data_IF_760110819556
#
_entry.id   IF_760110819556
#
_cell.length_a   1.000
_cell.length_b   1.000
_cell.length_c   1.000
_cell.angle_alpha   90.00
_cell.angle_beta   90.00
_cell.angle_gamma   90.00
#
_symmetry.space_group_name_H-M   'P 1'
#
loop_
_entity.id
_entity.type
_entity.pdbx_description
1 polymer ?
#
# COMPACT_ATOMS: atom_id res chain seq x y z
N UNK A 1 17.97 -11.83 31.14
CA UNK A 1 18.53 -10.41 30.98
C UNK A 1 17.16 -10.27 29.42
N UNK A 2 16.80 -9.28 29.28
CA UNK A 2 15.77 -8.92 28.24
C UNK A 2 17.04 -8.78 26.96
N UNK A 3 17.35 -9.69 25.79
CA UNK A 3 18.18 -9.07 24.92
C UNK A 3 17.80 -7.98 23.91
N UNK A 4 18.82 -7.04 23.65
CA UNK A 4 18.87 -5.98 23.03
C UNK A 4 18.46 -5.90 21.65
N UNK A 5 17.24 -4.90 21.65
CA UNK A 5 16.78 -5.02 20.21
C UNK A 5 17.46 -4.35 19.15
N UNK A 6 17.52 -4.74 17.59
CA UNK A 6 17.29 -3.98 16.54
C UNK A 6 16.13 -4.18 15.73
N UNK A 7 15.87 -2.90 15.21
CA UNK A 7 14.74 -2.77 14.21
C UNK A 7 15.19 -2.35 13.16
N UNK A 8 14.38 -3.22 11.97
CA UNK A 8 15.01 -3.58 10.88
C UNK A 8 13.99 -2.92 9.98
N UNK A 9 13.81 -1.69 9.26
CA UNK A 9 13.15 -1.06 8.31
C UNK A 9 13.65 -1.15 7.06
N UNK A 10 12.55 -1.91 5.60
CA UNK A 10 12.97 -1.17 4.53
C UNK A 10 12.66 0.39 4.03
N UNK A 11 13.06 0.97 3.50
CA UNK A 11 12.67 2.03 2.99
C UNK A 11 11.63 2.90 2.41
N UNK A 12 11.70 1.78 0.95
CA UNK A 12 10.32 2.55 0.15
C UNK A 12 9.24 2.22 0.58
N UNK A 13 7.68 2.46 0.70
CA UNK A 13 6.80 2.19 1.39
C UNK A 13 7.31 1.77 2.64
N UNK A 14 7.79 1.87 3.50
CA UNK A 14 7.40 2.24 4.55
C UNK A 14 8.00 3.63 5.42
N UNK A 15 9.04 3.72 5.21
CA UNK A 15 9.24 5.25 5.52
C UNK A 15 9.29 6.55 4.75
N UNK A 16 9.43 6.57 3.50
CA UNK A 16 9.43 7.20 2.09
C UNK A 16 8.34 7.03 1.58
N UNK A 17 7.60 7.13 0.83
CA UNK A 17 6.55 7.33 -0.32
C UNK A 17 7.00 6.48 -0.87
N UNK A 18 6.15 4.76 -1.44
CA UNK A 18 6.80 3.97 -2.70
C UNK A 18 6.70 4.66 -3.72
N UNK A 19 8.13 4.14 -4.34
CA UNK A 19 8.52 4.47 -5.90
C UNK A 19 8.93 5.70 -6.10
N UNK A 20 8.35 6.74 -4.65
CA UNK A 20 8.44 8.51 -5.55
C UNK A 20 10.10 8.68 -5.31
N UNK A 21 10.85 7.93 -4.88
CA UNK A 21 12.08 8.20 -5.18
C UNK A 21 12.54 8.15 -6.40
N UNK A 22 12.37 6.74 -7.30
CA UNK A 22 12.94 6.55 -8.59
C UNK A 22 12.36 7.90 -9.79
N UNK A 23 10.81 7.71 -9.45
CA UNK A 23 10.14 8.58 -9.78
C UNK A 23 10.72 10.03 -9.81
N UNK A 24 10.74 10.73 -8.68
CA UNK A 24 11.28 11.92 -8.98
C UNK A 24 12.60 12.06 -9.80
N UNK A 25 13.40 11.37 -9.88
CA UNK A 25 14.96 11.56 -10.31
C UNK A 25 13.97 11.80 -12.15
N UNK A 26 13.04 10.52 -12.64
CA UNK A 26 13.09 10.89 -13.83
C UNK A 26 11.96 12.01 -14.22
N UNK A 27 11.46 12.44 -13.25
CA UNK A 27 10.76 13.56 -13.73
C UNK A 27 11.38 15.05 -13.66
N UNK A 28 12.72 15.18 -12.75
CA UNK A 28 13.03 16.26 -13.02
C UNK A 28 14.09 16.39 -14.13
N UNK A 29 15.04 15.07 -14.23
CA UNK A 29 16.06 15.10 -15.23
C UNK A 29 16.04 14.66 -16.60
N UNK A 30 14.71 13.49 -16.67
CA UNK A 30 14.80 12.52 -18.26
C UNK A 30 13.17 12.39 -18.22
N UNK A 31 12.07 13.64 -18.09
CA UNK A 31 10.86 13.46 -17.75
C UNK A 31 10.24 12.25 -19.38
N UNK A 32 10.57 12.13 -20.99
CA UNK A 32 10.46 11.67 -21.84
C UNK A 32 11.13 10.38 -21.33
N UNK A 33 11.38 9.41 -20.26
CA UNK A 33 11.82 8.37 -20.19
C UNK A 33 11.30 7.87 -19.35
N UNK A 34 10.14 8.32 -18.66
CA UNK A 34 9.08 8.03 -17.67
C UNK A 34 8.65 6.13 -17.94
N UNK A 35 8.79 5.58 -19.01
CA UNK A 35 8.26 4.40 -19.60
C UNK A 35 9.77 3.47 -19.30
N UNK A 36 10.63 4.09 -18.85
CA UNK A 36 11.62 2.88 -18.70
C UNK A 36 11.44 3.16 -17.03
N UNK A 37 10.66 3.59 -16.70
CA UNK A 37 9.84 3.18 -14.97
C UNK A 37 9.54 2.49 -14.57
N UNK A 38 7.94 2.54 -15.64
CA UNK A 38 6.46 2.30 -15.90
C UNK A 38 6.71 1.06 -15.86
N UNK A 39 6.99 0.20 -17.28
CA UNK A 39 7.29 -0.92 -18.04
C UNK A 39 8.12 -1.72 -17.31
N UNK A 40 8.90 -1.82 -16.46
CA UNK A 40 9.96 -2.54 -15.72
C UNK A 40 9.19 -2.28 -14.33
N UNK A 41 8.79 -1.62 -13.82
CA UNK A 41 7.74 -1.54 -13.15
C UNK A 41 6.54 -2.36 -12.49
N UNK A 42 5.87 -2.30 -13.33
CA UNK A 42 4.71 -3.35 -13.84
C UNK A 42 5.03 -4.74 -14.39
N UNK A 43 5.68 -4.83 -14.80
CA UNK A 43 6.60 -6.34 -14.92
C UNK A 43 6.63 -6.45 -13.13
N UNK A 44 7.63 -6.18 -12.72
CA UNK A 44 8.08 -6.72 -11.17
C UNK A 44 6.34 -6.50 -10.32
N UNK A 45 5.86 -5.59 -10.41
CA UNK A 45 4.55 -6.40 -9.68
C UNK A 45 3.82 -7.31 -10.29
N UNK A 46 3.46 -7.57 -11.63
CA UNK A 46 2.89 -8.67 -12.31
C UNK A 46 3.78 -9.94 -11.67
N UNK A 47 4.63 -10.33 -11.35
CA UNK A 47 5.97 -11.46 -11.01
C UNK A 47 6.84 -11.68 -12.26
N UNK A 48 6.94 -11.18 -13.25
CA UNK A 48 7.53 -11.17 -14.53
C UNK A 48 8.60 -10.57 -14.75
N UNK A 49 8.91 -9.98 -13.75
CA UNK A 49 10.76 -9.56 -13.57
C UNK A 49 11.31 -9.69 -12.46
N UNK A 50 12.31 -9.89 -12.02
CA UNK A 50 13.11 -9.37 -10.77
C UNK A 50 13.31 -7.91 -10.85
N UNK A 51 13.97 -7.64 -9.30
CA UNK A 51 13.81 -6.31 -8.91
C UNK A 51 15.32 -5.97 -9.57
N UNK A 52 16.25 -6.56 -9.45
CA UNK A 52 17.47 -6.67 -10.00
C UNK A 52 17.34 -5.93 -11.30
N UNK A 53 17.26 -6.40 -12.48
CA UNK A 53 16.62 -6.36 -13.62
C UNK A 53 15.91 -4.78 -14.03
N UNK A 54 14.81 -4.75 -13.00
CA UNK A 54 14.35 -3.56 -12.93
C UNK A 54 14.90 -2.64 -12.46
N UNK A 55 15.94 -2.32 -11.59
CA UNK A 55 16.28 -1.44 -10.72
C UNK A 55 17.52 -0.73 -11.33
N UNK A 56 18.18 -2.16 -11.96
CA UNK A 56 18.88 -1.99 -13.31
C UNK A 56 19.28 -1.10 -14.24
N UNK A 57 18.27 -1.18 -15.04
CA UNK A 57 17.24 -0.38 -16.17
C UNK A 57 16.88 0.79 -15.55
N UNK A 58 16.34 1.18 -14.54
CA UNK A 58 15.84 2.43 -14.27
C UNK A 58 17.15 3.20 -13.71
N UNK A 59 18.24 2.63 -12.86
CA UNK A 59 19.47 3.47 -12.89
C UNK A 59 20.46 3.82 -13.97
N UNK A 60 20.11 2.96 -15.04
CA UNK A 60 20.82 3.49 -16.52
C UNK A 60 20.08 4.65 -17.12
N UNK A 61 18.94 5.14 -16.18
CA UNK A 61 18.34 6.87 -17.07
C UNK A 61 19.86 7.86 -16.08
N UNK A 62 20.39 7.36 -15.25
CA UNK A 62 21.17 8.46 -14.58
C UNK A 62 22.70 8.23 -15.22
N UNK A 63 22.97 8.12 -16.17
CA UNK A 63 23.95 7.94 -16.58
C UNK A 63 24.47 9.37 -17.24
N UNK A 64 25.81 10.02 -16.90
CA UNK A 64 26.20 10.99 -17.02
C UNK A 64 25.52 11.99 -16.23
N UNK A 65 25.06 12.04 -15.07
CA UNK A 65 24.53 13.19 -14.11
C UNK A 65 24.75 12.84 -12.81
N UNK A 66 25.44 14.26 -12.59
CA UNK A 66 26.23 14.56 -11.21
C UNK A 66 25.72 13.91 -9.96
N UNK A 67 26.51 13.14 -9.14
CA UNK A 67 25.94 12.25 -7.76
C UNK A 67 25.34 13.63 -6.78
N UNK A 68 25.36 14.25 -7.12
CA UNK A 68 24.90 15.32 -6.21
C UNK A 68 23.33 15.34 -5.82
N UNK A 69 22.87 15.29 -7.58
CA UNK A 69 21.02 14.96 -7.66
C UNK A 69 20.78 14.00 -6.54
N UNK A 70 21.61 12.92 -5.96
CA UNK A 70 20.40 11.73 -5.15
C UNK A 70 20.27 12.43 -3.59
N UNK A 71 21.46 13.09 -3.55
CA UNK A 71 20.85 13.75 -2.27
C UNK A 71 19.86 14.67 -2.30
N UNK A 72 19.94 15.79 -3.29
CA UNK A 72 18.70 16.71 -3.65
C UNK A 72 17.40 16.22 -3.68
N UNK A 73 17.24 15.09 -4.21
CA UNK A 73 16.19 14.44 -4.42
C UNK A 73 15.45 13.77 -3.16
N UNK A 74 16.49 12.93 -2.48
CA UNK A 74 16.10 12.44 -1.26
C UNK A 74 15.13 13.29 0.22
N UNK A 75 15.99 14.67 -0.40
CA UNK A 75 16.11 16.00 0.62
C UNK A 75 14.61 16.31 0.75
N UNK A 76 14.06 16.13 -0.36
CA UNK A 76 12.89 16.90 -0.85
C UNK A 76 11.77 15.77 -1.06
N UNK A 77 11.85 14.44 -0.88
CA UNK A 77 11.18 13.59 -0.45
C UNK A 77 10.34 13.69 0.73
N UNK A 78 8.93 13.81 0.92
CA UNK A 78 8.48 13.81 2.29
C UNK A 78 8.43 12.20 2.76
N UNK A 79 8.92 12.58 4.13
CA UNK A 79 8.79 10.97 5.51
C UNK A 79 7.45 10.51 4.97
N UNK A 80 7.08 9.57 5.83
CA UNK A 80 5.83 9.05 5.60
C UNK A 80 5.45 9.72 7.21
N UNK A 81 3.66 9.76 7.67
CA UNK A 81 3.62 10.43 8.97
C UNK A 81 3.86 9.81 9.77
N UNK A 82 4.28 10.25 11.30
CA UNK A 82 4.53 9.50 12.24
C UNK A 82 6.01 9.12 12.27
N UNK A 83 7.29 9.19 10.97
CA UNK A 83 8.37 8.57 11.09
C UNK A 83 9.53 8.67 11.84
N UNK A 84 9.13 10.19 11.74
CA UNK A 84 10.04 10.82 13.36
C UNK A 84 9.60 10.29 14.30
N UNK A 85 8.67 10.31 14.83
CA UNK A 85 8.01 9.78 15.98
C UNK A 85 8.86 8.37 16.49
N UNK A 86 8.47 7.77 15.62
CA UNK A 86 8.32 6.74 15.59
C UNK A 86 10.11 6.22 16.01
N UNK A 87 11.30 6.61 15.25
CA UNK A 87 12.18 6.70 15.18
C UNK A 87 13.10 7.26 16.66
N UNK A 88 12.14 8.53 17.17
CA UNK A 88 12.75 9.21 18.29
C UNK A 88 11.95 8.32 19.31
N UNK A 89 11.18 7.09 19.76
CA UNK A 89 10.56 6.28 20.59
C UNK A 89 11.37 5.59 20.84
N UNK A 90 11.74 4.98 19.79
CA UNK A 90 12.30 3.66 19.38
C UNK A 90 14.53 3.71 20.31
N UNK A 91 14.81 5.06 19.52
CA UNK A 91 15.68 5.92 20.63
C UNK A 91 15.70 5.46 22.00
N UNK A 92 14.56 6.64 22.29
CA UNK A 92 14.76 6.53 23.59
C UNK A 92 14.62 5.38 24.19
N UNK A 93 13.68 4.42 24.01
CA UNK A 93 13.93 2.89 24.43
C UNK A 93 15.01 2.43 24.70
N UNK A 94 16.25 2.81 23.65
CA UNK A 94 17.36 2.38 23.36
C UNK A 94 17.64 1.28 22.25
N UNK A 95 16.45 1.16 21.94
CA UNK A 95 16.40 0.43 20.71
C UNK A 95 17.45 0.71 19.35
N UNK A 96 18.35 -0.12 18.48
CA UNK A 96 19.14 -0.23 17.93
C UNK A 96 18.17 -0.04 16.64
N UNK A 97 18.35 0.93 15.01
CA UNK A 97 17.52 1.28 13.93
C UNK A 97 18.57 0.64 12.86
N UNK A 98 18.05 -0.15 12.02
CA UNK A 98 18.64 -0.65 10.43
C UNK A 98 17.60 -0.05 9.18
N UNK A 99 18.57 0.86 8.07
CA UNK A 99 17.60 0.82 7.15
C UNK A 99 18.69 -0.30 6.58
N UNK A 100 17.25 -1.46 5.50
CA UNK A 100 17.89 -1.93 4.65
C UNK A 100 17.03 -1.77 3.25
N UNK A 101 17.76 -1.45 1.85
CA UNK A 101 16.88 -1.51 1.27
C UNK A 101 17.46 -1.81 -0.15
N UNK A 102 16.48 -2.76 -1.49
CA UNK A 102 17.23 -2.72 -2.73
C UNK A 102 17.03 -1.25 -4.02
N UNK A 103 16.42 -0.45 -3.03
CA UNK A 103 15.51 0.29 -4.40
C UNK A 103 16.60 2.12 -3.85
N UNK A 104 16.76 2.18 -2.60
CA UNK A 104 17.61 3.54 -2.71
C UNK A 104 19.03 3.36 -2.09
N UNK A 105 19.60 4.58 -2.85
CA UNK A 105 21.13 4.13 -2.82
C UNK A 105 22.08 4.78 -1.53
N UNK A 106 23.18 3.66 -0.91
CA UNK A 106 23.55 4.45 -0.06
C UNK A 106 23.76 5.90 0.27
N UNK A 107 24.33 6.75 -0.95
CA UNK A 107 24.43 7.96 -0.51
C UNK A 107 23.11 8.31 -0.07
N UNK A 108 21.75 8.24 -0.63
CA UNK A 108 20.44 9.13 -0.60
C UNK A 108 20.44 8.48 1.38
N UNK A 109 20.93 7.40 1.82
CA UNK A 109 20.58 6.87 2.80
C UNK A 109 21.15 7.62 3.90
N UNK A 110 22.36 8.43 3.56
CA UNK A 110 22.98 8.97 4.27
C UNK A 110 22.62 10.20 4.96
N UNK A 111 21.48 10.43 4.31
CA UNK A 111 20.33 11.96 4.58
C UNK A 111 19.00 11.48 5.07
N UNK A 112 18.84 10.58 4.93
CA UNK A 112 17.80 9.98 5.88
C UNK A 112 18.35 9.36 7.19
N UNK A 113 19.60 8.94 7.72
CA UNK A 113 20.62 8.51 8.81
C UNK A 113 20.09 9.80 9.33
N UNK A 114 20.60 10.92 8.89
CA UNK A 114 21.31 12.13 9.84
C UNK A 114 19.46 12.49 10.19
N UNK A 115 19.04 12.80 9.39
CA UNK A 115 17.45 12.99 9.50
C UNK A 115 16.53 12.44 10.67
N UNK A 116 17.27 10.90 10.64
CA UNK A 116 16.12 10.24 11.67
C UNK A 116 16.81 9.36 12.75
N UNK A 117 18.13 9.77 12.73
CA UNK A 117 19.30 9.38 14.20
C UNK A 117 19.38 7.81 14.03
N UNK A 118 19.57 7.78 12.82
CA UNK A 118 19.78 6.05 12.28
C UNK A 118 20.79 5.64 12.99
N UNK A 119 20.87 4.21 13.51
CA UNK A 119 22.55 3.47 13.72
C UNK A 119 23.20 2.90 12.01
N UNK A 120 21.89 2.43 11.80
CA UNK A 120 22.25 1.38 10.32
C UNK A 120 21.91 1.78 9.23
N UNK A 121 23.13 1.93 7.88
CA UNK A 121 22.31 2.29 6.91
C UNK A 121 22.71 0.76 5.22
N UNK A 122 21.75 0.08 4.71
CA UNK A 122 22.22 -0.55 3.64
C UNK A 122 21.47 -0.40 2.61
N UNK A 123 21.93 -0.04 1.43
CA UNK A 123 21.56 0.46 0.10
C UNK A 123 22.44 0.07 -0.59
N UNK A 124 21.79 -0.11 -2.04
CA UNK A 124 22.82 -0.27 -3.32
C UNK A 124 24.09 1.27 -3.66
N UNK A 125 24.96 0.81 -3.95
CA UNK A 125 26.31 1.97 -4.75
C UNK A 125 25.79 2.05 -5.81
N UNK A 126 26.06 3.53 -5.84
CA UNK A 126 25.92 3.79 -7.67
C UNK A 126 27.45 4.25 -8.07
N UNK A 127 28.29 3.25 -9.21
CA UNK A 127 29.25 4.10 -9.58
C UNK A 127 30.05 5.15 -10.51
N UNK A 128 30.47 6.08 -10.03
CA UNK A 128 30.48 7.55 -10.95
C UNK A 128 32.26 7.31 -11.71
N UNK A 129 32.32 7.70 -12.56
CA UNK A 129 33.47 7.91 -13.14
C UNK A 129 33.40 9.20 -13.98
N UNK A 130 34.80 9.74 -13.75
CA UNK A 130 34.76 11.46 -13.98
C UNK A 130 34.05 12.36 -13.76
N UNK A 131 33.77 11.83 -12.07
CA UNK A 131 32.67 12.70 -11.40
C UNK A 131 31.32 12.74 -11.96
N UNK A 132 31.08 11.94 -12.76
CA UNK A 132 29.59 11.49 -13.07
C UNK A 132 29.04 10.40 -12.81
N UNK A 133 27.95 10.19 -12.93
CA UNK A 133 27.04 8.90 -12.38
C UNK A 133 27.17 7.58 -13.76
N UNK A 134 27.69 6.79 -13.40
CA UNK A 134 27.72 5.93 -14.66
C UNK A 134 26.29 5.39 -15.67
N UNK A 135 24.97 5.25 -14.55
CA UNK A 135 24.24 4.60 -14.33
C UNK A 135 23.65 2.86 -13.87
N UNK A 136 25.20 2.57 -13.72
CA UNK A 136 25.40 1.09 -12.67
C UNK A 136 24.88 1.07 -11.33
N UNK A 137 24.42 0.35 -10.92
CA UNK A 137 23.97 0.07 -9.58
C UNK A 137 24.64 -1.16 -8.91
N UNK A 138 25.44 -1.47 -7.94
CA UNK A 138 25.56 -2.39 -7.50
C UNK A 138 25.17 -3.03 -5.82
N UNK A 139 25.46 -3.55 -5.09
CA UNK A 139 25.20 -4.03 -3.75
C UNK A 139 24.80 -5.73 -3.84
N UNK A 140 25.07 -6.12 -2.78
CA UNK A 140 24.23 -7.59 -1.54
C UNK A 140 22.59 -7.40 -1.52
N UNK A 141 22.62 -6.12 -1.45
CA UNK A 141 20.73 -5.89 -2.01
C UNK A 141 20.19 -5.89 -2.59
N UNK A 142 20.51 -6.53 -4.09
CA UNK A 142 20.17 -6.30 -5.08
C UNK A 142 19.80 -7.69 -5.57
N UNK A 143 20.91 -8.55 -4.79
CA UNK A 143 20.71 -10.16 -5.33
C UNK A 143 19.34 -10.85 -4.80
N UNK A 144 19.12 -11.90 -5.15
CA UNK A 144 18.22 -12.91 -4.75
C UNK A 144 18.81 -13.25 -2.85
N UNK A 145 17.55 -12.84 -2.13
CA UNK A 145 17.66 -12.61 -0.92
C UNK A 145 18.88 -11.74 -0.38
N UNK A 146 18.90 -10.85 -1.21
CA UNK A 146 20.24 -10.04 -1.13
C UNK A 146 19.80 -9.30 0.49
N UNK A 147 18.66 -8.55 0.82
CA UNK A 147 18.25 -7.88 2.31
C UNK A 147 18.20 -8.82 3.34
N UNK A 148 18.33 -10.49 3.15
CA UNK A 148 18.63 -11.24 4.43
C UNK A 148 20.12 -11.14 4.36
N UNK A 149 21.11 -11.71 3.54
CA UNK A 149 22.34 -11.62 3.35
C UNK A 149 22.75 -10.57 3.73
N UNK A 150 22.45 -9.11 3.56
CA UNK A 150 23.54 -7.87 4.18
C UNK A 150 22.56 -7.72 5.62
N UNK A 151 21.39 -8.28 6.25
CA UNK A 151 21.16 -8.38 7.55
C UNK A 151 21.88 -9.31 8.34
N UNK A 152 22.46 -10.34 7.93
CA UNK A 152 23.36 -11.28 8.42
C UNK A 152 24.68 -11.18 8.56
N UNK A 153 25.48 -10.47 7.28
CA UNK A 153 26.49 -9.49 7.22
C UNK A 153 26.62 -8.74 8.25
N UNK A 154 25.80 -7.38 8.41
CA UNK A 154 25.54 -6.41 9.59
C UNK A 154 25.89 -6.61 10.96
N UNK A 155 24.67 -8.09 11.18
CA UNK A 155 24.78 -8.91 12.91
C UNK A 155 25.86 -8.96 12.77
N UNK A 156 26.75 -9.87 12.27
CA UNK A 156 28.09 -10.41 12.33
C UNK A 156 29.33 -8.93 12.53
N UNK A 157 28.83 -8.19 11.33
CA UNK A 157 30.13 -7.03 11.94
C UNK A 157 29.91 -6.35 12.21
N UNK A 158 28.91 -5.72 13.35
CA UNK A 158 28.45 -5.23 14.33
C UNK A 158 27.88 -5.76 16.11
N UNK A 159 28.83 -7.27 15.81
CA UNK A 159 28.44 -8.04 17.04
C UNK A 159 26.91 -8.18 17.78
N UNK A 160 26.06 -7.97 16.53
CA UNK A 160 24.33 -8.21 17.20
C UNK A 160 23.86 -9.00 16.92
N UNK A 161 24.44 -10.16 16.96
CA UNK A 161 24.02 -11.73 16.98
C UNK A 161 23.12 -12.06 17.69
N UNK A 162 23.49 -11.92 19.22
CA UNK A 162 22.50 -12.29 20.16
C UNK A 162 21.17 -10.58 20.50
N UNK A 163 20.85 -10.01 19.73
CA UNK A 163 20.07 -9.20 19.41
C UNK A 163 18.63 -9.73 18.76
N UNK A 164 17.52 -9.13 19.44
CA UNK A 164 16.26 -9.40 18.99
C UNK A 164 16.42 -8.79 18.22
N UNK A 165 15.77 -9.22 16.79
CA UNK A 165 15.64 -8.75 15.57
C UNK A 165 14.18 -8.21 15.40
N UNK A 166 13.25 -7.19 14.93
CA UNK A 166 12.38 -6.88 14.31
C UNK A 166 12.20 -6.12 13.16
N UNK A 167 11.31 -6.74 12.24
CA UNK A 167 11.84 -6.18 10.97
C UNK A 167 10.16 -5.93 10.34
N UNK A 168 10.29 -4.70 9.44
CA UNK A 168 9.25 -3.73 8.85
C UNK A 168 9.38 -3.73 7.62
N UNK A 169 8.50 -3.78 6.89
CA UNK A 169 8.15 -4.31 5.48
C UNK A 169 7.07 -4.07 4.56
N UNK A 170 6.63 -3.88 3.20
CA UNK A 170 5.90 -3.97 2.44
C UNK A 170 5.38 -4.38 1.68
N UNK A 171 6.82 -4.96 1.15
CA UNK A 171 6.83 -5.90 -0.15
C UNK A 171 7.48 -7.43 -0.15
N UNK A 172 6.76 -8.30 -0.92
CA UNK A 172 7.65 -9.35 -1.22
C UNK A 172 8.85 -9.32 -1.35
N UNK A 173 9.71 -8.46 -1.80
CA UNK A 173 10.82 -8.51 -1.67
C UNK A 173 11.56 -8.58 -0.50
N UNK A 174 10.83 -8.21 0.81
CA UNK A 174 11.10 -8.25 2.31
C UNK A 174 11.10 -9.85 2.70
N UNK A 175 10.26 -10.30 1.95
CA UNK A 175 10.15 -11.91 2.81
C UNK A 175 11.41 -12.63 3.29
N UNK A 176 12.53 -12.73 2.25
CA UNK A 176 13.88 -13.18 2.76
C UNK A 176 14.34 -12.56 4.48
N UNK A 177 14.08 -11.04 4.78
CA UNK A 177 14.58 -10.52 5.38
C UNK A 177 13.76 -11.39 7.38
N UNK A 178 12.41 -11.09 6.85
CA UNK A 178 11.40 -11.69 7.24
C UNK A 178 12.18 -13.37 8.70
N UNK A 179 12.61 -13.94 7.10
CA UNK A 179 13.52 -15.45 7.55
C UNK A 179 14.52 -15.33 9.08
N UNK A 180 14.94 -13.91 9.37
CA UNK A 180 15.97 -14.11 9.97
C UNK A 180 15.96 -12.52 11.16
N UNK A 181 14.00 -12.55 11.53
CA UNK A 181 14.01 -11.56 12.52
C UNK A 181 13.18 -12.84 13.23
N UNK A 182 12.98 -12.28 14.61
CA UNK A 182 11.97 -12.95 16.06
C UNK A 182 10.70 -12.24 15.53
N UNK A 183 10.67 -11.13 14.85
CA UNK A 183 9.41 -10.42 14.97
C UNK A 183 9.42 -9.55 13.68
N UNK A 184 8.26 -10.12 12.41
CA UNK A 184 8.17 -9.45 11.44
C UNK A 184 6.26 -9.08 11.27
N UNK A 185 6.81 -8.00 11.18
CA UNK A 185 5.31 -6.43 10.67
C UNK A 185 5.49 -6.49 9.53
N UNK A 186 4.43 -6.46 8.88
CA UNK A 186 4.03 -6.31 7.62
C UNK A 186 3.16 -4.52 7.62
N UNK A 187 3.77 -3.79 7.26
CA UNK A 187 3.27 -2.25 7.02
C UNK A 187 2.66 -1.75 5.63
N UNK A 188 1.29 -1.91 5.41
CA UNK A 188 0.28 -2.31 4.58
C UNK A 188 0.64 -2.96 3.36
N UNK A 189 1.27 -4.44 3.93
CA UNK A 189 1.81 -5.20 2.85
C UNK A 189 1.36 -5.75 1.72
N UNK A 190 1.89 -5.88 0.95
CA UNK A 190 1.53 -6.86 -0.54
C UNK A 190 1.11 -7.92 0.03
N UNK A 191 -0.17 -9.21 -0.58
CA UNK A 191 -0.32 -10.36 -0.17
C UNK A 191 0.02 -11.06 -0.08
N UNK A 192 1.53 -11.08 -0.59
CA UNK A 192 2.37 -12.40 -0.30
C UNK A 192 3.13 -12.13 1.50
N UNK A 193 3.43 -11.10 0.88
CA UNK A 193 4.18 -10.50 2.58
C UNK A 193 3.31 -10.53 3.90
N UNK A 194 1.76 -10.52 3.91
CA UNK A 194 0.54 -10.56 4.73
C UNK A 194 0.75 -12.00 5.34
N UNK A 195 1.06 -12.76 4.62
CA UNK A 195 0.83 -14.10 5.24
C UNK A 195 2.28 -14.86 5.65
N UNK A 196 3.70 -13.90 5.84
CA UNK A 196 4.93 -14.43 6.25
C UNK A 196 4.72 -13.05 6.89
N UNK A 197 4.27 -12.31 7.53
CA UNK A 197 4.06 -11.53 8.34
C UNK A 197 3.51 -12.19 10.18
N UNK A 198 4.26 -11.76 11.34
CA UNK A 198 3.51 -12.28 12.23
C UNK A 198 2.40 -11.11 12.82
N UNK A 199 2.71 -9.93 12.51
CA UNK A 199 1.61 -8.70 12.87
C UNK A 199 1.88 -8.34 11.86
N UNK A 200 0.22 -7.37 11.40
CA UNK A 200 0.48 -6.38 10.33
C UNK A 200 -0.30 -5.20 10.63
N UNK A 201 -0.50 -4.51 9.96
CA UNK A 201 -0.30 -2.46 10.45
C UNK A 201 -1.05 -1.95 8.77
N UNK A 202 -1.98 -1.85 8.93
CA UNK A 202 -2.77 -1.05 8.04
C UNK A 202 -3.29 0.23 8.00
N UNK A 203 -2.96 0.71 9.44
CA UNK A 203 -3.16 2.05 9.76
C UNK A 203 -1.44 2.92 10.09
N UNK A 204 -1.89 4.18 10.56
CA UNK A 204 -0.34 4.71 10.13
C UNK A 204 1.00 4.35 10.73
N UNK A 205 1.80 4.93 10.18
CA UNK A 205 3.19 4.10 10.77
C UNK A 205 3.69 3.97 12.76
N UNK A 206 2.70 4.99 13.23
CA UNK A 206 3.32 5.18 14.66
C UNK A 206 2.44 3.60 15.09
N UNK A 207 1.57 3.24 14.62
CA UNK A 207 0.83 1.74 15.58
C UNK A 207 1.21 0.70 15.34
N UNK A 208 3.11 1.03 14.76
CA UNK A 208 3.80 -0.61 14.47
C UNK A 208 4.44 -0.46 16.17
N UNK A 209 4.68 0.54 16.97
CA UNK A 209 5.08 1.08 18.20
C UNK A 209 4.66 0.25 19.01
N UNK A 210 3.13 -0.19 19.55
CA UNK A 210 2.68 -0.86 20.42
C UNK A 210 3.01 -2.20 20.17
N UNK A 211 3.30 -2.69 18.90
CA UNK A 211 3.51 -4.34 18.33
C UNK A 211 5.53 -4.49 19.71
N UNK A 212 6.19 -3.46 18.95
CA UNK A 212 7.73 -3.22 18.72
C UNK A 212 7.89 -3.19 20.56
N UNK A 213 6.76 -2.18 21.18
CA UNK A 213 7.15 -2.08 22.61
C UNK A 213 6.49 -3.12 23.59
N UNK A 214 5.29 -4.39 23.39
CA UNK A 214 4.97 -5.16 23.68
C UNK A 214 3.99 -4.11 24.47
N UNK A 215 3.51 -3.22 24.21
CA UNK A 215 2.01 -2.19 24.49
C UNK A 215 0.84 -2.57 24.33
N UNK A 216 -0.11 -2.02 24.69
CA UNK A 216 -1.30 -2.44 24.63
C UNK A 216 -2.00 -1.81 23.26
N UNK A 217 -2.29 -1.94 22.48
CA UNK A 217 -2.58 -0.99 21.30
C UNK A 217 -3.72 -0.17 21.22
N UNK A 218 -3.35 1.56 21.31
CA UNK A 218 -4.21 2.82 21.76
C UNK A 218 -5.45 2.71 21.00
N UNK A 219 -6.18 2.76 21.58
CA UNK A 219 -7.68 3.23 20.54
C UNK A 219 -7.50 4.25 19.97
N UNK A 220 -7.50 4.11 18.72
CA UNK A 220 -7.25 5.50 17.95
C UNK A 220 -9.25 5.98 17.48
N UNK A 221 -9.73 6.65 18.22
CA UNK A 221 -10.74 7.12 17.80
C UNK A 221 -10.83 7.72 15.90
N UNK A 222 -11.13 7.03 14.87
CA UNK A 222 -11.20 7.40 13.85
C UNK A 222 -11.47 8.71 13.26
N UNK A 223 -10.49 9.67 12.78
CA UNK A 223 -10.27 11.28 13.34
C UNK A 223 -11.55 11.60 12.21
N UNK A 224 -12.18 12.53 11.91
CA UNK A 224 -13.14 13.45 11.03
C UNK A 224 -12.64 12.82 9.83
N UNK A 225 -11.48 12.88 9.15
CA UNK A 225 -10.83 13.02 7.91
C UNK A 225 -11.11 10.98 7.54
N UNK A 226 -11.07 10.38 8.03
CA UNK A 226 -11.56 8.86 8.02
C UNK A 226 -12.49 8.47 7.86
N UNK A 227 -13.31 9.06 8.89
CA UNK A 227 -14.77 9.42 8.57
C UNK A 227 -15.41 9.81 7.40
N UNK A 228 -15.36 10.90 7.04
CA UNK A 228 -15.18 11.63 5.22
C UNK A 228 -14.91 10.98 4.40
N UNK A 229 -13.75 10.34 4.36
CA UNK A 229 -13.02 9.50 3.52
C UNK A 229 -14.11 8.34 2.85
N UNK A 230 -14.45 7.83 4.63
CA UNK A 230 -15.64 6.59 4.38
C UNK A 230 -16.75 6.78 3.62
N UNK A 231 -17.48 8.33 4.08
CA UNK A 231 -18.70 8.37 3.56
C UNK A 231 -18.38 8.71 1.48
N UNK A 232 -17.27 9.30 1.45
CA UNK A 232 -17.12 9.85 -0.05
C UNK A 232 -16.96 8.72 -0.38
N UNK A 233 -16.36 7.65 -0.10
CA UNK A 233 -15.86 6.32 -0.29
C UNK A 233 -17.55 5.36 -1.05
N UNK A 234 -18.29 5.29 0.19
CA UNK A 234 -19.90 4.76 0.29
C UNK A 234 -20.56 5.69 -0.97
N UNK A 235 -19.86 7.09 -0.87
CA UNK A 235 -21.41 7.57 -1.89
C UNK A 235 -20.91 7.72 -3.65
N UNK A 236 -19.47 7.75 -3.57
CA UNK A 236 -19.15 7.45 -4.87
C UNK A 236 -19.11 5.83 -5.95
N UNK A 237 -19.66 5.33 -4.61
CA UNK A 237 -19.85 3.94 -5.40
C UNK A 237 -21.86 3.78 -5.74
N UNK A 238 -22.43 4.84 -4.63
CA UNK A 238 -23.57 4.80 -4.96
C UNK A 238 -24.27 5.18 -6.19
N UNK A 239 -23.64 6.41 -6.79
CA UNK A 239 -23.39 7.36 -7.69
C UNK A 239 -23.85 6.43 -8.88
N UNK A 240 -23.10 5.22 -9.34
CA UNK A 240 -23.37 4.41 -10.41
C UNK A 240 -25.26 4.07 -10.50
N UNK A 241 -25.41 3.44 -9.17
CA UNK A 241 -26.62 3.03 -9.37
C UNK A 241 -27.55 3.52 -9.44
N UNK A 242 -27.90 5.06 -8.85
CA UNK A 242 -28.58 5.99 -9.34
C UNK A 242 -28.72 6.16 -10.96
N UNK A 243 -27.21 6.44 -11.68
CA UNK A 243 -27.13 6.84 -13.31
C UNK A 243 -28.13 5.18 -14.02
N UNK A 244 -27.76 4.17 -13.30
CA UNK A 244 -28.25 3.17 -13.54
C UNK A 244 -30.16 3.00 -13.76
N UNK A 245 -30.67 3.44 -13.55
CA UNK A 245 -32.07 3.97 -13.01
C UNK A 245 -32.58 4.38 -14.36
N UNK A 246 -31.65 5.89 -14.68
CA UNK A 246 -32.16 6.59 -16.06
C UNK A 246 -31.53 6.44 -16.76
N UNK A 247 -30.05 5.73 -17.37
CA UNK A 247 -29.42 5.84 -18.69
C UNK A 247 -29.02 3.96 -18.91
N UNK A 248 -29.50 3.58 -17.55
CA UNK A 248 -29.02 1.90 -18.45
C UNK A 248 -27.74 1.83 -18.47
N UNK A 249 -27.13 0.14 -18.74
CA UNK A 249 -25.86 -0.35 -18.51
C UNK A 249 -24.96 -0.05 -19.29
N UNK A 250 -24.93 0.41 -20.57
CA UNK A 250 -24.15 0.97 -21.78
C UNK A 250 -23.54 2.44 -21.65
N UNK A 251 -24.57 3.35 -21.37
CA UNK A 251 -24.14 4.78 -20.57
C UNK A 251 -22.92 4.95 -19.86
N UNK A 252 -23.61 3.86 -18.58
CA UNK A 252 -22.98 3.82 -17.55
C UNK A 252 -21.76 4.00 -17.21
N UNK A 253 -21.29 2.53 -18.21
CA UNK A 253 -19.98 2.11 -17.90
C UNK A 253 -19.43 3.07 -18.95
N UNK A 254 -19.83 3.58 -19.93
CA UNK A 254 -19.19 5.00 -21.16
C UNK A 254 -18.90 5.97 -20.03
N UNK A 255 -19.36 6.31 -18.75
CA UNK A 255 -19.33 7.43 -18.16
C UNK A 255 -18.07 7.27 -17.21
N UNK A 256 -18.15 5.48 -17.00
CA UNK A 256 -17.30 5.35 -15.80
C UNK A 256 -15.74 5.01 -16.28
N UNK A 257 -16.20 4.69 -17.42
CA UNK A 257 -14.73 4.37 -18.45
C UNK A 257 -13.79 5.89 -18.49
N UNK A 258 -14.88 7.06 -18.69
CA UNK A 258 -14.37 7.82 -19.54
C UNK A 258 -13.56 8.81 -17.83
N UNK A 259 -14.57 8.72 -16.35
CA UNK A 259 -14.23 8.86 -15.42
C UNK A 259 -12.71 8.49 -14.70
N UNK A 260 -12.21 7.43 -15.18
CA UNK A 260 -11.53 6.61 -15.06
C UNK A 260 -9.97 6.88 -15.56
N UNK A 261 -10.61 7.31 -17.06
CA UNK A 261 -9.39 7.60 -18.13
C UNK A 261 -8.97 8.83 -17.57
N UNK A 262 -9.73 9.81 -16.70
CA UNK A 262 -9.91 11.54 -16.73
C UNK A 262 -9.10 11.18 -15.30
N UNK A 263 -9.54 10.49 -14.24
CA UNK A 263 -8.23 10.35 -13.26
C UNK A 263 -7.48 9.52 -13.53
N UNK A 264 -7.16 8.68 -14.37
CA UNK A 264 -5.83 8.31 -14.28
C UNK A 264 -4.87 9.10 -15.20
N UNK A 265 -5.25 10.47 -15.98
CA UNK A 265 -4.87 11.49 -16.33
C UNK A 265 -4.00 12.20 -15.85
N UNK A 266 -5.27 12.25 -14.77
CA UNK A 266 -4.83 13.34 -13.41
C UNK A 266 -4.22 13.57 -12.48
N UNK A 267 -3.81 12.07 -12.05
CA UNK A 267 -3.04 11.37 -11.09
C UNK A 267 -1.71 11.29 -11.26
N UNK A 268 -1.90 10.87 -13.21
CA UNK A 268 -0.41 10.96 -13.28
C UNK A 268 0.08 12.47 -13.66
N UNK A 269 -0.42 13.51 -14.14
CA UNK A 269 -0.02 15.17 -13.62
C UNK A 269 0.25 15.37 -12.73
N UNK A 270 -1.03 14.91 -11.55
CA UNK A 270 -0.37 15.18 -10.07
C UNK A 270 0.67 14.63 -9.55
N UNK A 271 1.06 13.78 -9.74
CA UNK A 271 2.68 12.89 -9.12
C UNK A 271 3.64 13.67 -10.30
N UNK A 272 3.45 14.07 -11.66
CA UNK A 272 3.79 15.46 -12.53
C UNK A 272 4.68 16.43 -12.25
N UNK A 273 4.04 16.90 -11.14
CA UNK A 273 4.17 18.73 -10.32
C UNK A 273 2.79 19.16 -10.73
N UNK A 274 1.96 18.79 -11.92
CA UNK A 274 1.12 19.85 -11.93
C UNK A 274 -0.36 19.27 -11.64
N UNK A 275 -1.66 20.39 -10.68
CA UNK A 275 -2.35 19.98 -9.91
C UNK A 275 -3.28 20.18 -10.78
N UNK A 276 -4.11 19.58 -11.46
CA UNK A 276 -5.92 19.36 -11.94
C UNK A 276 -6.74 19.68 -11.18
N UNK A 277 -7.41 21.13 -10.42
CA UNK A 277 -7.84 21.30 -9.26
C UNK A 277 -8.80 20.38 -8.80
N UNK A 278 -9.84 19.68 -9.94
CA UNK A 278 -11.19 19.01 -9.31
C UNK A 278 -10.40 18.25 -8.84
N UNK A 279 -9.95 16.91 -9.29
CA UNK A 279 -9.28 15.38 -9.66
C UNK A 279 -8.24 15.69 -8.06
N UNK A 280 -7.75 16.43 -8.26
CA UNK A 280 -6.63 16.61 -7.05
C UNK A 280 -7.09 17.06 -5.67
N UNK A 281 -8.35 17.92 -5.63
CA UNK A 281 -9.09 17.76 -4.51
C UNK A 281 -9.85 16.54 -4.09
N UNK A 282 -10.58 15.71 -4.96
CA UNK A 282 -11.03 14.35 -4.57
C UNK A 282 -10.12 13.34 -4.38
N UNK A 283 -8.78 13.03 -4.75
CA UNK A 283 -7.62 12.76 -4.33
C UNK A 283 -7.18 13.08 -2.98
N UNK A 284 -7.46 14.07 -2.69
CA UNK A 284 -6.90 14.41 -1.22
C UNK A 284 -8.20 14.10 -0.15
N UNK A 285 -9.29 14.33 -0.69
CA UNK A 285 -10.02 13.94 0.46
C UNK A 285 -10.51 12.43 0.19
N UNK A 286 -9.83 11.66 -0.52
CA UNK A 286 -9.55 10.23 -0.56
C UNK A 286 -8.50 9.67 0.28
N UNK A 287 -7.34 10.41 0.51
CA UNK A 287 -6.55 9.81 1.23
C UNK A 287 -5.56 10.69 2.39
N UNK A 288 -4.89 10.19 2.89
CA UNK A 288 -3.83 10.90 3.42
C UNK A 288 -3.04 11.61 3.14
N UNK A 289 -1.98 12.51 3.52
CA UNK A 289 -1.35 13.73 2.89
C UNK A 289 0.09 12.87 2.43
N UNK A 290 -0.02 11.82 2.92
CA UNK A 290 1.29 11.05 2.11
C UNK A 290 1.10 9.69 1.72
N UNK A 291 -0.12 8.99 1.68
CA UNK A 291 -0.77 8.39 0.15
C UNK A 291 -0.97 9.31 -0.84
N UNK A 292 -1.43 10.82 -0.90
CA UNK A 292 -0.89 11.73 -1.85
C UNK A 292 -0.38 11.78 -2.32
N UNK A 293 1.55 11.17 -1.79
CA UNK A 293 2.19 11.41 -2.54
C UNK A 293 2.47 10.06 -3.35
N UNK A 294 1.89 9.29 -3.30
CA UNK A 294 2.07 7.80 -4.37
C UNK A 294 0.91 8.28 -5.22
N UNK A 295 0.93 6.89 -6.16
CA UNK A 295 -0.32 6.74 -7.07
C UNK A 295 -1.25 6.42 -6.32
N UNK A 296 -2.44 7.24 -6.12
CA UNK A 296 -3.76 6.46 -5.69
C UNK A 296 -4.42 5.42 -6.53
N UNK A 297 -4.82 4.06 -6.40
CA UNK A 297 -4.99 3.11 -7.12
C UNK A 297 -6.66 2.90 -6.73
N UNK A 298 -6.71 3.09 -5.74
CA UNK A 298 -8.05 2.61 -5.42
C UNK A 298 -9.50 2.77 -5.95
N UNK A 299 -9.44 4.05 -6.55
CA UNK A 299 -10.35 4.63 -7.52
C UNK A 299 -10.45 3.87 -8.80
N UNK A 300 -9.86 3.58 -9.38
CA UNK A 300 -9.11 2.59 -10.29
C UNK A 300 -9.90 1.18 -10.41
N UNK A 301 -9.62 0.87 -9.10
CA UNK A 301 -9.93 -0.82 -8.79
C UNK A 301 -11.66 -0.86 -8.61
N UNK A 302 -11.98 0.11 -7.95
CA UNK A 302 -13.43 0.62 -7.77
C UNK A 302 -14.30 0.74 -9.34
N UNK A 303 -13.95 1.57 -10.26
CA UNK A 303 -14.35 1.52 -11.43
C UNK A 303 -14.53 0.73 -11.87
N UNK A 304 -13.35 -0.08 -11.94
CA UNK A 304 -12.72 -1.08 -12.94
C UNK A 304 -13.74 -2.84 -12.61
N UNK A 305 -14.15 -2.88 -10.89
CA UNK A 305 -14.91 -3.76 -10.67
C UNK A 305 -16.35 -3.21 -10.54
N UNK A 306 -16.58 -1.85 -10.49
CA UNK A 306 -18.01 -1.89 -10.83
C UNK A 306 -18.09 -2.18 -12.70
N UNK A 307 -17.03 -1.59 -13.07
CA UNK A 307 -17.62 -1.61 -15.06
C UNK A 307 -17.46 -3.36 -15.12
N UNK A 308 -16.79 -4.18 -14.74
CA UNK A 308 -17.10 -5.98 -15.07
C UNK A 308 -17.86 -6.33 -14.33
N UNK A 309 -18.20 -5.98 -13.51
CA UNK A 309 -19.54 -6.44 -12.88
C UNK A 309 -20.95 -6.05 -13.88
N UNK A 310 -21.08 -4.95 -13.88
CA UNK A 310 -22.20 -4.32 -15.01
C UNK A 310 -22.34 -5.07 -16.18
N UNK A 311 -21.00 -5.61 -16.96
CA UNK A 311 -20.97 -6.17 -18.52
C UNK A 311 -21.01 -7.53 -18.31
N UNK A 312 -20.80 -8.26 -17.19
CA UNK A 312 -21.28 -9.57 -17.27
C UNK A 312 -22.09 -10.16 -16.44
N UNK A 313 -22.63 -9.39 -15.43
CA UNK A 313 -23.76 -10.33 -14.55
C UNK A 313 -25.33 -8.93 -15.15
N UNK A 314 -26.21 -10.09 -14.61
CA UNK A 314 -28.06 -9.05 -14.91
C UNK A 314 -27.78 -7.70 -14.29
N UNK A 315 -28.78 -6.67 -14.48
CA UNK A 315 -28.46 -5.30 -14.03
C UNK A 315 -29.57 -5.96 -12.74
N UNK A 316 -29.94 -6.72 -12.09
CA UNK A 316 -30.11 -6.46 -10.72
C UNK A 316 -29.38 -7.26 -9.97
N UNK A 317 -28.73 -8.30 -10.47
CA UNK A 317 -27.53 -9.22 -9.64
C UNK A 317 -26.65 -7.51 -9.84
N UNK A 318 -26.01 -7.30 -10.36
CA UNK A 318 -25.02 -6.25 -10.57
C UNK A 318 -25.35 -5.11 -9.53
N UNK A 319 -26.53 -4.65 -9.57
CA UNK A 319 -26.77 -3.50 -8.71
C UNK A 319 -26.87 -3.43 -7.42
N UNK A 320 -27.01 -4.98 -6.94
CA UNK A 320 -27.08 -5.91 -5.75
C UNK A 320 -25.44 -5.61 -5.14
N UNK A 321 -24.84 -6.67 -5.67
CA UNK A 321 -23.38 -6.62 -5.61
C UNK A 321 -22.81 -5.37 -5.71
N UNK A 322 -22.72 -4.12 -6.44
CA UNK A 322 -22.52 -2.65 -6.08
C UNK A 322 -22.65 -2.25 -4.83
N UNK A 323 -24.01 -2.20 -4.17
CA UNK A 323 -24.67 -1.69 -3.36
C UNK A 323 -23.98 -2.53 -1.88
N UNK A 324 -23.60 -4.50 -2.25
CA UNK A 324 -23.11 -4.74 -1.30
C UNK A 324 -22.03 -4.12 -1.16
N UNK A 325 -20.49 -4.24 -2.06
CA UNK A 325 -19.69 -3.50 -2.27
C UNK A 325 -19.24 -2.32 -1.42
N UNK A 326 -20.61 -0.87 -1.61
CA UNK A 326 -20.59 0.22 -1.09
C UNK A 326 -20.81 0.01 0.50
N UNK A 327 -21.98 -0.76 0.59
CA UNK A 327 -22.27 -0.01 2.63
C UNK A 327 -21.99 -1.48 3.22
N UNK A 328 -21.25 -2.40 2.57
CA UNK A 328 -21.34 -3.44 3.27
C UNK A 328 -19.78 -3.30 4.00
N UNK A 329 -18.34 -3.00 3.05
CA UNK A 329 -17.16 -2.92 3.64
C UNK A 329 -16.64 -1.45 4.14
N UNK A 330 -17.69 -0.53 3.46
CA UNK A 330 -17.91 0.94 4.09
C UNK A 330 -17.82 0.87 5.84
N UNK A 331 -19.36 0.26 6.23
CA UNK A 331 -19.99 0.31 7.33
C UNK A 331 -18.98 -0.95 8.40
N UNK A 332 -18.44 -2.20 7.63
CA UNK A 332 -17.57 -3.24 8.30
C UNK A 332 -16.19 -2.14 8.78
N UNK A 333 -15.13 -1.65 8.06
CA UNK A 333 -14.47 -0.58 8.15
C UNK A 333 -14.48 0.65 8.89
N UNK A 334 -16.01 1.30 9.37
CA UNK A 334 -16.06 2.00 10.20
C UNK A 334 -16.37 1.70 11.31
N UNK A 335 -17.21 0.39 11.61
CA UNK A 335 -16.77 -0.15 13.11
C UNK A 335 -16.19 -1.20 13.50
N UNK A 336 -15.29 -1.54 12.68
CA UNK A 336 -14.24 -2.14 13.56
C UNK A 336 -12.98 -1.06 13.75
N UNK A 337 -13.34 0.07 13.20
CA UNK A 337 -12.14 1.24 13.35
C UNK A 337 -12.60 1.61 14.99
N UNK A 338 -13.60 1.96 15.17
CA UNK A 338 -14.71 2.27 16.40
C UNK A 338 -14.78 1.39 17.45
N UNK A 339 -14.91 0.21 17.36
CA UNK A 339 -15.50 -0.57 18.25
C UNK A 339 -15.11 -2.40 18.41
N UNK A 340 -13.82 -2.35 17.51
CA UNK A 340 -13.43 -3.48 16.89
C UNK A 340 -12.28 -3.82 18.21
N UNK A 341 -12.90 -4.97 18.88
CA UNK A 341 -11.89 -5.25 19.56
C UNK A 341 -11.27 -6.82 19.18
N UNK A 342 -12.03 -7.62 18.41
CA UNK A 342 -11.93 -9.23 18.72
C UNK A 342 -11.03 -9.09 16.76
N UNK A 343 -9.88 -9.26 16.75
CA UNK A 343 -9.42 -9.60 14.88
C UNK A 343 -9.74 -11.17 14.80
N UNK A 344 -10.27 -11.14 13.41
CA UNK A 344 -10.37 -12.55 13.13
C UNK A 344 -8.98 -13.33 13.16
N UNK A 345 -9.87 -15.18 13.61
CA UNK A 345 -8.85 -15.99 13.54
C UNK A 345 -7.86 -16.27 12.33
N UNK A 346 -8.37 -16.17 11.16
CA UNK A 346 -7.65 -16.05 9.66
C UNK A 346 -7.26 -14.91 9.17
N UNK A 347 -7.87 -13.80 9.52
CA UNK A 347 -7.56 -12.36 9.13
C UNK A 347 -6.87 -11.37 10.06
N UNK A 348 -5.65 -10.54 10.18
CA UNK A 348 -4.57 -10.17 11.05
C UNK A 348 -5.75 -8.43 11.31
N UNK A 349 -6.29 -8.05 10.11
CA UNK A 349 -6.38 -6.76 9.77
C UNK A 349 -7.87 -6.60 10.36
N UNK A 350 -8.84 -7.30 9.99
CA UNK A 350 -10.15 -7.25 10.19
C UNK A 350 -10.46 -7.46 10.96
N UNK A 351 -11.75 -6.93 11.84
CA UNK A 351 -12.20 -7.28 13.53
C UNK A 351 -13.67 -8.28 13.48
N UNK A 352 -14.10 -8.68 14.04
CA UNK A 352 -15.87 -9.42 14.18
C UNK A 352 -16.58 -8.34 14.20
N UNK A 353 -16.20 -7.67 15.10
CA UNK A 353 -17.69 -6.52 15.07
C UNK A 353 -17.86 -6.04 13.93
N UNK A 354 -16.94 -5.33 13.30
CA UNK A 354 -16.81 -4.47 12.11
C UNK A 354 -17.65 -6.19 10.72
N UNK A 355 -16.84 -6.73 10.47
CA UNK A 355 -17.50 -8.39 9.86
C UNK A 355 -18.89 -8.35 10.04
N UNK A 356 -19.45 -7.97 11.55
CA UNK A 356 -21.15 -8.80 11.61
C UNK A 356 -21.57 -7.58 11.32
N UNK A 357 -21.34 -6.11 11.52
CA UNK A 357 -21.99 -4.78 11.17
C UNK A 357 -21.85 -4.61 9.53
N UNK A 358 -20.99 -4.97 8.88
CA UNK A 358 -20.79 -4.89 6.93
C UNK A 358 -21.82 -6.08 6.68
N UNK A 359 -21.72 -7.21 7.51
CA UNK A 359 -23.00 -8.42 6.70
C UNK A 359 -24.49 -7.79 6.56
N UNK A 360 -24.33 -7.05 8.03
CA UNK A 360 -26.13 -6.73 8.17
C UNK A 360 -26.43 -5.03 7.13
N UNK A 361 -25.24 -4.51 7.24
CA UNK A 361 -25.38 -3.43 6.17
C UNK A 361 -25.27 -3.95 4.55
N UNK A 362 -24.87 -5.22 4.18
CA UNK A 362 -24.92 -5.91 3.06
C UNK A 362 -26.07 -6.24 2.82
N UNK A 363 -26.49 -7.07 3.41
CA UNK A 363 -28.04 -7.67 3.44
C UNK A 363 -29.28 -6.72 3.20
N UNK A 364 -28.95 -5.55 4.20
CA UNK A 364 -29.89 -4.61 4.61
C UNK A 364 -30.01 -3.82 3.01
N UNK A 365 -28.66 -3.69 1.85
CA UNK A 365 -28.32 -3.27 0.76
C UNK A 365 -28.94 -4.03 -0.52
N UNK A 366 -28.47 -5.36 -0.49
CA UNK A 366 -28.90 -6.01 -1.23
C UNK A 366 -30.42 -6.87 -1.00
N UNK A 367 -31.31 -6.40 0.17
CA UNK A 367 -32.76 -6.42 -0.10
C UNK A 367 -33.32 -5.35 -1.05
N UNK A 368 -32.78 -4.51 -1.09
CA UNK A 368 -33.46 -3.75 -2.27
C UNK A 368 -33.88 -4.61 -3.91
N UNK A 369 -33.08 -5.00 -4.05
CA UNK A 369 -32.81 -5.23 -5.01
C UNK A 369 -32.72 -7.16 -5.40
N UNK A 370 -33.29 -7.53 -4.39
CA UNK A 370 -33.37 -8.81 -4.51
C UNK A 370 -34.23 -9.53 -3.41
N UNK A 371 -34.75 -11.05 -3.32
CA UNK A 371 -35.51 -11.69 -2.68
C UNK A 371 -34.81 -11.95 -1.42
N UNK A 372 -35.14 -12.19 0.01
CA UNK A 372 -34.61 -12.28 1.02
C UNK A 372 -33.73 -13.27 0.96
N UNK A 373 -33.51 -14.52 0.08
CA UNK A 373 -32.43 -15.48 0.22
C UNK A 373 -31.46 -15.16 -0.56
N UNK A 374 -31.94 -14.65 -1.49
CA UNK A 374 -30.49 -14.15 -2.62
C UNK A 374 -30.16 -12.93 -1.66
N UNK A 375 -30.38 -11.96 -1.48
CA UNK A 375 -30.12 -11.19 -0.60
C UNK A 375 -29.37 -11.56 0.57
N UNK A 376 -29.32 -12.73 1.31
CA UNK A 376 -28.47 -13.15 2.20
C UNK A 376 -27.34 -13.89 1.31
N UNK A 377 -27.57 -14.17 0.58
CA UNK A 377 -26.06 -15.03 -0.26
C UNK A 377 -25.48 -14.10 -0.84
N UNK A 378 -25.69 -12.70 -1.24
CA UNK A 378 -25.23 -12.00 -1.33
C UNK A 378 -24.07 -11.19 -0.16
N UNK A 379 -24.93 -10.78 1.21
CA UNK A 379 -24.13 -10.47 2.14
C UNK A 379 -22.91 -11.44 2.44
N UNK A 380 -23.54 -13.16 2.52
CA UNK A 380 -22.58 -13.66 3.24
C UNK A 380 -21.10 -13.83 1.62
N UNK A 381 -21.68 -14.20 0.93
CA UNK A 381 -20.18 -14.36 -0.19
C UNK A 381 -19.53 -12.73 -0.56
N UNK A 382 -19.93 -11.61 0.03
CA UNK A 382 -19.51 -10.19 -0.37
C UNK A 382 -18.57 -10.47 0.98
N UNK A 383 -19.19 -10.33 2.33
CA UNK A 383 -18.54 -10.86 3.70
C UNK A 383 -16.99 -11.51 3.13
N UNK A 384 -17.38 -13.00 2.54
CA UNK A 384 -16.22 -13.92 2.36
C UNK A 384 -15.66 -13.11 1.74
N UNK A 385 -15.60 -12.64 0.76
CA UNK A 385 -14.57 -11.60 0.15
C UNK A 385 -13.94 -10.78 0.89
N UNK A 386 -14.68 -10.00 1.46
CA UNK A 386 -13.93 -9.03 2.11
C UNK A 386 -12.86 -9.65 3.31
N UNK A 387 -13.28 -10.68 3.67
CA UNK A 387 -12.43 -10.89 4.97
C UNK A 387 -11.29 -11.92 4.68
N UNK A 388 -11.41 -12.74 3.36
CA UNK A 388 -10.29 -13.61 3.24
C UNK A 388 -9.03 -12.78 2.82
N UNK A 389 -7.74 -12.63 2.75
CA UNK A 389 -6.60 -11.89 2.00
C UNK A 389 -6.90 -12.77 0.97
N UNK A 390 -6.35 -11.95 0.01
CA UNK A 390 -6.65 -12.07 -1.55
C UNK A 390 -5.55 -11.58 -2.20
N UNK A 391 -4.92 -12.12 -3.34
CA UNK A 391 -3.72 -11.15 -3.95
C UNK A 391 -4.67 -9.85 -4.87
N UNK A 392 -6.03 -9.89 -4.76
CA UNK A 392 -6.57 -8.61 -5.39
C UNK A 392 -7.28 -7.79 -4.49
N UNK A 393 -7.53 -6.74 -4.65
CA UNK A 393 -7.73 -5.70 -4.51
C UNK A 393 -9.59 -6.15 -4.01
N UNK A 394 -10.31 -5.57 -2.80
CA UNK A 394 -11.16 -6.14 -2.21
C UNK A 394 -12.24 -5.38 -3.33
N UNK A 395 -12.04 -4.06 -3.90
CA UNK A 395 -12.85 -3.37 -4.99
C UNK A 395 -13.04 -3.88 -6.00
N UNK A 396 -12.45 -4.96 -6.53
CA UNK A 396 -12.79 -5.66 -7.69
C UNK A 396 -13.02 -7.24 -6.96
N UNK A 397 -12.93 -7.78 -6.27
CA UNK A 397 -12.80 -8.81 -5.68
C UNK A 397 -14.67 -9.17 -5.25
N UNK A 398 -15.10 -8.37 -4.17
CA UNK A 398 -16.30 -8.35 -3.89
C UNK A 398 -17.34 -8.03 -4.76
N UNK A 399 -17.41 -7.55 -5.36
CA UNK A 399 -18.96 -7.67 -6.52
C UNK A 399 -18.74 -8.40 -7.48
N UNK A 400 -17.45 -8.87 -8.01
CA UNK A 400 -17.77 -10.07 -8.92
C UNK A 400 -18.24 -11.43 -8.26
N UNK A 401 -17.26 -11.58 -6.66
CA UNK A 401 -17.47 -12.73 -6.15
C UNK A 401 -19.63 -12.81 -5.60
N UNK A 402 -19.70 -11.66 -5.25
CA UNK A 402 -21.42 -11.73 -5.36
C UNK A 402 -22.30 -11.94 -6.54
N UNK A 403 -21.52 -11.47 -7.73
CA UNK A 403 -22.29 -11.59 -8.37
C UNK A 403 -21.83 -13.14 -9.61
N UNK A 404 -21.19 -13.57 -9.40
CA UNK A 404 -21.19 -15.31 -9.26
C UNK A 404 -21.76 -15.97 -8.66
N UNK A 405 -21.49 -16.12 -7.09
CA UNK A 405 -22.36 -16.40 -6.11
C UNK A 405 -23.83 -16.53 -6.65
N UNK A 406 -24.41 -15.38 -6.87
CA UNK A 406 -25.53 -15.45 -7.14
C UNK A 406 -26.10 -16.02 -8.58
N UNK A 407 -25.23 -15.78 -9.53
CA UNK A 407 -25.56 -16.60 -10.73
C UNK A 407 -25.64 -18.46 -10.58
N UNK A 408 -25.41 -18.99 -9.49
CA UNK A 408 -25.40 -20.53 -9.14
C UNK A 408 -26.93 -20.71 -8.29
N UNK A 409 -27.34 -19.74 -7.77
CA UNK A 409 -28.67 -20.07 -6.86
C UNK A 409 -29.99 -19.43 -8.09
#
# INVERSE_FOLDING_TARGET
MTRETLVVFDVDGVIIPKGVFLYKIIQKHRPGQILNLVIPGVKYLLGLSQIKPAITRIYSILKDLPPDIINKIIDDIPLKPGAQQVFKELKQQGYKTALITSGIPQQALESLKNKLDIDYIIGPTLTTEKGLLTGKVKGTVLEKDGKSKALSTLLAEQNLQDYNIISIADDRNNIPLFKNSDTSIGYHPDFLLYHYSDHVVTRGLLNILPIILDKPHPRVNPGKSTILRKIVHASSILIPLILLEHLGTYPVVALLLLAMTLYTVSEATRILGDSLPFFTWFTHLNTTDTEASEFVDAPLFYALGIIITLLIFPRETASAAIAVLALGDSTAALTGSLTGKHKLPYCKDKTIEGTIAGLIAAYIAASYFLSPTSALVAALSGTLAETLPMPFNDNLVIPLTVGLALTII
#
